data_IF_215051118070
#
_entry.id   IF_215051118070
#
_cell.length_a   1.000
_cell.length_b   1.000
_cell.length_c   1.000
_cell.angle_alpha   90.00
_cell.angle_beta   90.00
_cell.angle_gamma   90.00
#
_symmetry.space_group_name_H-M   'P 1'
#
loop_
_entity.id
_entity.type
_entity.pdbx_description
1 polymer ?
#
# COMPACT_ATOMS: atom_id res chain seq x y z
N UNK A 1 -28.79 0.87 -5.41
CA UNK A 1 -27.72 1.23 -6.01
C UNK A 1 -27.06 3.13 -5.44
N UNK A 2 -26.41 3.14 -4.56
CA UNK A 2 -25.63 4.44 -4.73
C UNK A 2 -24.36 4.34 -5.40
N UNK A 3 -24.30 5.97 -5.79
CA UNK A 3 -22.85 6.29 -6.37
C UNK A 3 -21.72 6.20 -5.64
N UNK A 4 -20.86 5.93 -6.39
CA UNK A 4 -19.49 5.15 -5.98
C UNK A 4 -18.75 6.73 -5.89
N UNK A 5 -18.19 7.02 -4.93
CA UNK A 5 -17.51 8.51 -4.73
C UNK A 5 -16.24 8.54 -3.89
N UNK A 6 -15.00 7.72 -4.46
CA UNK A 6 -13.89 7.18 -3.53
C UNK A 6 -13.19 8.46 -4.07
N UNK A 7 -11.82 8.36 -3.10
CA UNK A 7 -10.95 9.29 -3.22
C UNK A 7 -9.21 8.29 -3.56
N UNK A 8 -8.53 8.21 -3.90
CA UNK A 8 -6.86 7.14 -3.72
C UNK A 8 -6.55 7.97 -2.64
N UNK A 9 -5.61 7.47 -1.88
CA UNK A 9 -5.06 7.47 -0.56
C UNK A 9 -4.02 7.24 -1.14
N UNK A 10 -2.87 7.32 -1.62
CA UNK A 10 -1.36 6.72 -2.13
C UNK A 10 -0.60 7.28 -0.65
N UNK A 11 0.11 6.06 -0.41
CA UNK A 11 1.32 5.97 0.44
C UNK A 11 2.48 5.78 -0.17
N UNK A 12 2.27 5.37 -1.76
CA UNK A 12 4.21 5.68 -2.10
C UNK A 12 4.50 7.28 -2.22
N UNK A 13 5.90 7.18 -1.73
CA UNK A 13 6.12 8.54 -1.31
C UNK A 13 5.78 9.51 -0.57
N UNK A 14 4.73 8.74 0.71
CA UNK A 14 3.83 9.49 1.56
C UNK A 14 3.38 10.84 0.28
N UNK A 15 2.97 10.42 -0.88
CA UNK A 15 2.11 11.68 -1.78
C UNK A 15 1.01 12.04 -0.74
N UNK A 16 -0.62 11.36 -0.27
CA UNK A 16 -1.45 11.52 0.31
C UNK A 16 -1.21 11.57 1.99
N UNK A 17 -0.42 10.03 2.57
CA UNK A 17 -0.38 9.66 3.74
C UNK A 17 0.65 8.96 3.71
N UNK A 18 1.51 9.38 4.91
CA UNK A 18 1.15 9.88 6.18
C UNK A 18 1.75 11.28 5.95
N UNK A 19 0.81 12.25 6.47
CA UNK A 19 1.24 13.93 6.65
C UNK A 19 1.27 14.18 8.12
N UNK A 20 2.15 15.51 8.18
CA UNK A 20 2.01 16.31 9.64
C UNK A 20 1.28 17.14 9.27
N UNK A 21 1.02 18.08 10.68
CA UNK A 21 0.14 18.86 10.50
C UNK A 21 0.16 20.41 9.80
N UNK A 22 1.49 20.25 9.32
CA UNK A 22 1.60 21.31 8.33
C UNK A 22 1.88 20.47 6.57
N UNK A 23 1.85 19.72 6.70
CA UNK A 23 1.26 18.58 5.42
C UNK A 23 2.63 18.56 4.79
N UNK A 24 3.70 18.26 5.47
CA UNK A 24 4.84 17.75 5.04
C UNK A 24 5.07 16.28 5.36
N UNK A 25 5.76 15.34 4.82
CA UNK A 25 6.02 14.17 4.68
C UNK A 25 6.08 13.71 6.22
N UNK A 26 5.15 12.42 6.54
CA UNK A 26 5.53 12.40 8.12
C UNK A 26 6.16 10.68 8.31
N UNK A 27 7.04 10.18 7.36
CA UNK A 27 7.60 8.95 7.89
C UNK A 27 8.91 8.97 8.51
N UNK A 28 8.33 7.97 9.56
CA UNK A 28 8.94 7.97 10.74
C UNK A 28 8.92 8.57 11.92
N UNK A 29 7.52 9.50 11.95
CA UNK A 29 6.71 10.15 12.91
C UNK A 29 6.31 9.00 13.55
N UNK A 30 5.73 9.15 14.77
CA UNK A 30 4.86 8.53 15.60
C UNK A 30 3.36 8.36 15.05
N UNK A 31 3.09 6.84 15.83
CA UNK A 31 1.72 6.92 14.89
C UNK A 31 0.57 7.91 15.32
N UNK A 32 0.81 8.45 16.50
CA UNK A 32 -0.48 9.88 16.83
C UNK A 32 -0.29 10.52 15.71
N UNK A 33 0.46 11.07 14.84
CA UNK A 33 0.33 12.09 13.84
C UNK A 33 0.04 11.83 12.93
N UNK A 34 0.65 10.57 12.19
CA UNK A 34 -0.20 9.77 11.52
C UNK A 34 -1.69 9.25 11.44
N UNK A 35 -2.41 8.82 12.32
CA UNK A 35 -3.69 8.66 12.82
C UNK A 35 -4.42 10.14 12.79
N UNK A 36 -3.54 11.00 13.27
CA UNK A 36 -4.56 11.78 13.22
C UNK A 36 -4.35 12.97 11.95
N UNK A 37 -3.64 12.57 11.09
CA UNK A 37 -3.12 12.62 9.57
C UNK A 37 -4.75 12.16 9.02
N UNK A 38 -4.75 11.00 9.47
CA UNK A 38 -5.53 10.28 8.65
C UNK A 38 -7.40 10.61 9.10
N UNK A 39 -7.22 10.87 9.77
CA UNK A 39 -8.65 11.06 11.05
C UNK A 39 -9.24 12.53 10.14
N UNK A 40 -8.53 13.64 10.19
CA UNK A 40 -8.81 14.70 9.46
C UNK A 40 -8.67 15.15 7.47
N UNK A 41 -7.93 13.71 7.18
CA UNK A 41 -8.35 13.53 5.90
C UNK A 41 -9.93 12.70 5.66
N UNK A 42 -9.76 11.75 6.34
CA UNK A 42 -11.20 11.32 6.40
C UNK A 42 -12.41 12.25 6.63
N UNK A 43 -12.48 12.73 7.96
CA UNK A 43 -13.27 13.62 8.23
C UNK A 43 -13.34 14.85 6.97
N UNK A 44 -12.29 14.78 6.01
CA UNK A 44 -12.45 16.32 4.99
C UNK A 44 -13.47 15.41 3.75
N UNK A 45 -13.15 14.20 3.34
CA UNK A 45 -13.62 13.63 2.59
C UNK A 45 -15.02 13.37 2.63
N UNK A 46 -15.77 13.00 4.18
CA UNK A 46 -16.61 12.80 4.63
C UNK A 46 -18.23 14.13 4.31
N UNK A 47 -17.04 15.30 4.76
CA UNK A 47 -17.54 16.26 4.44
C UNK A 47 -17.74 17.08 3.40
N UNK A 48 -16.95 16.30 2.13
CA UNK A 48 -17.27 16.39 0.72
C UNK A 48 -18.39 15.57 0.10
N UNK A 49 -19.02 14.46 0.70
CA UNK A 49 -20.13 13.60 0.57
C UNK A 49 -19.12 12.23 -0.39
N UNK A 50 -18.14 11.99 -0.09
CA UNK A 50 -17.27 10.93 -0.32
C UNK A 50 -17.73 9.80 0.53
N UNK A 51 -18.00 8.94 0.01
CA UNK A 51 -18.48 7.32 0.35
C UNK A 51 -17.12 6.53 0.64
N UNK A 52 -16.11 6.30 -0.36
CA UNK A 52 -15.33 5.47 0.37
C UNK A 52 -13.28 5.82 0.01
N UNK A 53 -12.79 5.34 0.18
CA UNK A 53 -11.37 5.32 0.24
C UNK A 53 -10.67 4.33 -0.55
N UNK A 54 -9.64 4.42 -1.31
CA UNK A 54 -8.93 3.54 -2.12
C UNK A 54 -7.31 3.32 -1.34
N UNK A 55 -7.33 3.05 -0.31
CA UNK A 55 -6.09 3.14 0.55
C UNK A 55 -5.16 2.21 -0.13
N UNK A 56 -4.26 2.81 -0.30
CA UNK A 56 -2.69 2.27 -0.93
C UNK A 56 -1.81 1.61 0.05
N UNK A 57 -2.72 0.09 0.65
CA UNK A 57 -2.00 -1.42 1.42
C UNK A 57 -0.64 -1.49 0.88
N UNK A 58 -0.69 -1.47 -0.39
CA UNK A 58 0.77 -2.09 -1.37
C UNK A 58 1.02 -1.63 -2.41
N UNK A 59 2.53 -1.06 -2.07
CA UNK A 59 2.75 0.19 -2.89
C UNK A 59 3.87 -0.50 -3.98
N UNK A 60 5.26 -0.62 -3.08
CA UNK A 60 6.84 -1.37 -3.59
C UNK A 60 6.84 -2.73 -3.06
N UNK A 61 6.17 -3.97 -3.22
CA UNK A 61 6.06 -5.12 -2.65
C UNK A 61 6.19 -5.07 -1.17
N UNK A 62 5.40 -4.01 -0.42
CA UNK A 62 5.82 -3.70 0.77
C UNK A 62 4.39 -3.92 1.83
N UNK A 63 4.31 -3.45 3.10
CA UNK A 63 2.54 -3.48 3.42
C UNK A 63 2.54 -2.60 4.35
N UNK A 64 1.44 -1.66 4.16
CA UNK A 64 1.01 -0.97 5.67
C UNK A 64 -0.37 -1.85 6.33
N UNK A 65 0.49 -3.23 6.72
CA UNK A 65 -0.20 -4.14 7.52
C UNK A 65 0.39 -4.86 8.07
N UNK A 66 0.39 -6.01 8.95
CA UNK A 66 1.26 -6.98 9.49
C UNK A 66 1.34 -8.14 8.40
N UNK A 67 2.05 -8.02 7.45
CA UNK A 67 1.90 -8.87 6.30
C UNK A 67 2.64 -10.56 6.54
N UNK A 68 2.69 -11.41 6.66
CA UNK A 68 3.14 -12.83 6.47
C UNK A 68 3.93 -13.08 5.01
N UNK A 69 3.84 -12.35 3.88
CA UNK A 69 4.31 -12.15 2.94
C UNK A 69 5.44 -10.91 2.48
N UNK A 70 4.95 -9.74 2.90
CA UNK A 70 5.36 -8.46 2.67
C UNK A 70 6.24 -7.96 3.92
N UNK A 71 7.26 -7.02 3.39
CA UNK A 71 7.93 -6.58 4.66
C UNK A 71 7.46 -5.23 4.72
N UNK A 72 6.90 -4.67 6.48
CA UNK A 72 6.68 -3.26 6.35
C UNK A 72 7.08 -2.16 5.43
N UNK A 73 6.15 -1.29 4.81
CA UNK A 73 6.35 -0.35 4.09
C UNK A 73 7.25 0.46 5.03
N UNK A 74 8.53 1.05 3.82
CA UNK A 74 9.69 2.21 4.34
C UNK A 74 8.49 3.61 4.72
N UNK A 75 7.56 4.45 3.89
CA UNK A 75 6.78 5.18 4.62
C UNK A 75 6.05 4.87 5.82
N UNK A 76 5.90 4.02 6.21
CA UNK A 76 5.43 4.18 7.70
C UNK A 76 6.63 4.72 8.65
N UNK A 77 7.91 4.43 8.97
CA UNK A 77 9.16 4.25 9.95
C UNK A 77 9.78 4.97 9.42
N UNK A 78 10.36 5.26 8.01
CA UNK A 78 12.06 5.84 7.61
C UNK A 78 12.12 3.79 7.27
N UNK A 79 11.92 3.02 7.65
CA UNK A 79 13.15 1.68 7.31
C UNK A 79 12.37 1.30 7.03
N UNK A 80 12.30 0.47 5.99
CA UNK A 80 11.57 -0.93 5.24
C UNK A 80 11.57 -2.24 6.00
N UNK A 81 11.01 -2.98 6.38
CA UNK A 81 11.16 -4.23 7.07
C UNK A 81 10.35 -3.60 8.55
N UNK A 82 11.02 -2.74 9.29
CA UNK A 82 10.34 -2.08 10.35
C UNK A 82 9.40 -2.01 10.49
N UNK A 83 8.64 -2.70 11.88
CA UNK A 83 7.24 -2.54 12.02
C UNK A 83 7.17 -1.20 12.88
N UNK A 84 5.78 -0.84 12.47
CA UNK A 84 5.34 0.50 13.25
C UNK A 84 4.26 0.44 14.75
N UNK A 85 4.26 0.87 15.46
CA UNK A 85 3.76 0.61 17.02
C UNK A 85 1.98 0.47 16.67
N UNK A 86 1.91 0.20 15.58
CA UNK A 86 0.02 0.08 15.46
C UNK A 86 0.09 -0.44 14.04
N UNK A 87 -1.06 -0.99 13.76
CA UNK A 87 -1.73 -2.03 12.56
C UNK A 87 -2.47 -0.63 11.39
N UNK A 88 -1.78 -0.38 10.50
CA UNK A 88 -2.04 1.54 9.91
C UNK A 88 -3.50 0.71 8.78
N UNK A 89 -3.33 -0.23 8.37
CA UNK A 89 -4.65 -0.67 7.68
C UNK A 89 -6.03 -1.29 8.31
N UNK A 90 -5.58 -1.83 9.30
CA UNK A 90 -6.99 -1.80 10.60
C UNK A 90 -7.68 -0.59 11.16
N UNK A 91 -6.64 0.02 11.45
CA UNK A 91 -7.18 1.82 11.82
C UNK A 91 -7.68 2.49 10.48
N UNK A 92 -7.48 2.28 9.46
CA UNK A 92 -8.10 3.23 8.50
C UNK A 92 -8.97 2.46 8.04
N UNK A 93 -9.39 0.78 7.71
CA UNK A 93 -10.85 0.66 7.97
C UNK A 93 -11.69 0.95 9.31
N UNK A 94 -10.71 0.80 10.44
CA UNK A 94 -11.99 1.03 11.65
C UNK A 94 -12.45 2.60 10.96
N UNK A 95 -11.62 3.27 10.97
CA UNK A 95 -11.80 5.46 10.55
C UNK A 95 -12.62 5.33 9.40
N UNK A 96 -12.71 4.81 8.21
CA UNK A 96 -13.68 4.60 7.29
C UNK A 96 -15.01 4.16 7.85
N UNK A 97 -14.93 2.76 8.51
CA UNK A 97 -16.36 2.40 8.40
C UNK A 97 -16.91 3.63 9.90
N UNK A 98 -16.50 3.71 10.90
CA UNK A 98 -17.05 4.90 11.82
C UNK A 98 -17.31 6.29 11.03
N UNK A 99 -17.52 6.45 9.90
CA UNK A 99 -17.81 7.59 9.25
C UNK A 99 -18.95 6.81 8.02
N UNK A 100 -19.05 5.59 7.92
CA UNK A 100 -19.97 5.16 7.17
C UNK A 100 -19.45 5.01 5.36
N UNK A 101 -17.95 5.05 5.19
CA UNK A 101 -16.88 5.00 4.41
C UNK A 101 -16.90 3.89 4.11
N UNK A 102 -16.59 3.25 2.47
CA UNK A 102 -16.23 2.03 2.46
C UNK A 102 -14.42 2.13 2.62
N UNK A 103 -13.72 0.56 2.93
CA UNK A 103 -12.15 1.16 2.85
C UNK A 103 -11.67 0.00 1.44
N UNK A 104 -11.13 0.20 0.51
CA UNK A 104 -10.90 -0.83 -0.74
C UNK A 104 -9.61 -0.41 -0.47
N UNK A 105 -9.44 -1.86 -0.52
CA UNK A 105 -7.32 -1.96 -0.37
C UNK A 105 -7.06 -2.03 -1.91
N UNK A 106 -6.37 -0.72 -2.46
CA UNK A 106 -5.29 -0.73 -3.37
C UNK A 106 -3.88 -1.36 -3.21
N UNK A 107 -3.83 -2.21 -3.92
CA UNK A 107 -2.41 -3.07 -4.56
C UNK A 107 -1.92 -2.56 -5.36
N UNK A 108 -0.83 -2.44 -5.67
CA UNK A 108 0.00 -2.33 -6.71
C UNK A 108 0.51 -3.77 -6.76
N UNK A 109 0.58 -4.43 -7.91
CA UNK A 109 0.39 -6.01 -8.29
C UNK A 109 2.16 -5.98 -8.54
N UNK A 110 2.94 -5.50 -9.25
CA UNK A 110 4.11 -6.28 -9.49
C UNK A 110 5.99 -5.14 -8.95
N UNK A 111 5.57 -3.76 -8.81
CA UNK A 111 6.53 -2.50 -8.73
C UNK A 111 7.03 -3.21 -7.54
N UNK A 112 7.91 -3.36 -7.69
CA UNK A 112 9.23 -3.83 -6.01
C UNK A 112 10.01 -2.45 -5.72
N UNK A 113 10.57 -1.81 -7.00
CA UNK A 113 11.33 -0.65 -6.70
C UNK A 113 11.48 0.32 -8.07
N UNK A 114 11.37 1.71 -7.98
CA UNK A 114 12.07 2.59 -8.91
C UNK A 114 12.92 3.51 -8.15
N UNK A 115 14.33 3.01 -8.75
CA UNK A 115 15.30 3.61 -8.10
C UNK A 115 15.73 3.22 -6.87
N UNK A 116 15.40 2.85 -5.79
CA UNK A 116 15.64 2.22 -4.15
C UNK A 116 16.06 1.14 -4.77
N UNK A 117 17.56 1.37 -3.53
CA UNK A 117 17.84 -0.14 -3.41
C UNK A 117 17.62 -1.08 -2.44
N UNK A 118 16.91 -1.97 -2.20
CA UNK A 118 16.08 -2.82 -0.74
C UNK A 118 16.53 -4.23 -0.67
N UNK A 119 17.14 -4.00 0.34
CA UNK A 119 18.34 -4.59 0.82
C UNK A 119 17.38 -5.86 2.07
N UNK A 120 16.48 -5.65 2.50
CA UNK A 120 15.69 -6.76 3.68
C UNK A 120 15.92 -7.99 3.20
N UNK A 121 16.07 -9.24 4.30
CA UNK A 121 15.97 -10.32 4.04
C UNK A 121 15.14 -11.15 3.39
N UNK A 122 13.75 -10.87 3.29
CA UNK A 122 12.77 -11.17 2.07
C UNK A 122 13.12 -10.51 0.43
N UNK A 123 13.43 -8.94 0.59
CA UNK A 123 14.11 -8.14 -0.50
C UNK A 123 14.95 -9.34 -1.16
N UNK A 124 16.10 -9.47 -0.46
CA UNK A 124 16.66 -9.89 -1.21
C UNK A 124 16.43 -11.96 -1.58
N UNK A 125 16.02 -12.38 -0.85
CA UNK A 125 15.08 -13.52 -1.02
C UNK A 125 14.41 -13.50 -2.18
N UNK A 126 13.90 -12.14 -2.85
CA UNK A 126 13.28 -12.12 -4.58
C UNK A 126 14.12 -12.33 -5.47
N UNK A 127 15.61 -11.76 -5.00
CA UNK A 127 16.33 -11.35 -6.40
C UNK A 127 17.52 -12.48 -6.27
N UNK A 128 17.44 -13.46 -4.98
CA UNK A 128 17.68 -14.99 -5.30
C UNK A 128 17.40 -15.83 -5.93
N UNK A 129 15.96 -16.11 -5.28
CA UNK A 129 14.93 -16.67 -6.29
C UNK A 129 14.59 -16.58 -7.56
N UNK A 130 15.20 -15.32 -7.97
CA UNK A 130 14.85 -14.93 -9.67
C UNK A 130 13.64 -13.92 -10.22
N UNK A 131 12.87 -14.03 -8.60
CA UNK A 131 11.82 -13.40 -8.73
C UNK A 131 11.70 -11.95 -9.86
N UNK A 132 12.65 -10.79 -9.71
CA UNK A 132 12.55 -9.94 -10.22
C UNK A 132 13.36 -9.87 -11.52
N UNK A 133 11.86 -8.99 -12.49
CA UNK A 133 12.76 -8.08 -13.83
C UNK A 133 13.03 -7.05 -13.34
N UNK A 134 14.60 -6.11 -14.25
CA UNK A 134 14.64 -4.65 -13.92
C UNK A 134 14.96 -4.42 -15.37
N UNK A 135 14.12 -3.44 -15.99
CA UNK A 135 14.30 -2.04 -16.99
C UNK A 135 14.53 -0.86 -16.56
N UNK A 136 15.65 -0.49 -16.86
CA UNK A 136 15.66 1.05 -16.62
C UNK A 136 16.27 0.88 -15.26
N UNK A 137 15.58 1.72 -14.25
CA UNK A 137 15.89 1.99 -12.93
C UNK A 137 14.38 1.75 -12.22
N UNK A 138 12.87 1.04 -13.30
CA UNK A 138 12.27 0.11 -12.48
C UNK A 138 12.33 -1.17 -12.30
N UNK A 139 12.26 -1.89 -11.30
CA UNK A 139 12.34 -3.30 -10.82
C UNK A 139 10.98 -3.65 -10.48
N UNK A 140 10.53 -5.09 -11.32
CA UNK A 140 9.29 -5.40 -10.60
C UNK A 140 9.34 -6.83 -10.46
N UNK A 141 8.29 -7.42 -9.92
CA UNK A 141 8.07 -8.66 -9.97
C UNK A 141 7.81 -9.79 -11.37
N UNK A 142 8.13 -10.46 -11.65
CA UNK A 142 8.07 -10.84 -12.86
C UNK A 142 6.91 -11.33 -12.95
N UNK A 143 5.97 -10.56 -13.97
CA UNK A 143 4.72 -11.59 -14.01
C UNK A 143 3.93 -12.48 -14.90
N UNK A 144 5.15 -13.09 -15.79
CA UNK A 144 5.01 -14.37 -16.50
C UNK A 144 5.47 -15.51 -15.24
N UNK A 145 5.78 -15.47 -14.08
CA UNK A 145 5.87 -16.39 -13.40
C UNK A 145 4.45 -16.84 -12.67
N UNK A 146 4.31 -18.47 -12.33
CA UNK A 146 3.33 -18.75 -11.78
C UNK A 146 3.82 -18.20 -10.06
N UNK A 147 4.45 -18.24 -9.51
CA UNK A 147 4.88 -18.19 -8.18
C UNK A 147 4.86 -16.41 -7.89
N UNK A 148 5.21 -15.53 -8.48
CA UNK A 148 4.45 -14.24 -8.70
C UNK A 148 2.81 -13.88 -8.98
N UNK A 149 2.29 -14.65 -9.84
CA UNK A 149 0.38 -14.90 -9.62
C UNK A 149 -0.03 -15.26 -8.26
N UNK A 150 1.09 -16.28 -7.43
CA UNK A 150 0.42 -17.66 -6.43
C UNK A 150 0.59 -16.21 -5.50
N UNK A 151 1.69 -15.69 -5.20
CA UNK A 151 2.07 -14.66 -4.64
C UNK A 151 0.95 -13.30 -4.35
N UNK A 152 0.88 -12.56 -5.31
CA UNK A 152 -0.40 -11.88 -5.41
C UNK A 152 -1.47 -11.93 -5.10
N UNK A 153 -1.85 -13.09 -5.33
CA UNK A 153 -3.21 -14.01 -4.40
C UNK A 153 -3.38 -14.05 -3.63
N UNK A 154 -2.12 -14.55 -2.54
CA UNK A 154 -1.94 -14.71 -1.33
C UNK A 154 -2.09 -13.54 -0.72
N UNK A 155 -1.45 -12.71 -0.91
CA UNK A 155 -1.19 -11.23 -0.38
C UNK A 155 -2.84 -10.73 -0.03
N UNK A 156 -3.28 -10.79 -1.10
CA UNK A 156 -5.14 -10.45 -1.45
C UNK A 156 -5.80 -11.33 -0.68
N UNK A 157 -5.82 -12.87 -0.67
CA UNK A 157 -6.36 -13.47 0.12
C UNK A 157 -5.95 -13.13 1.93
N UNK A 158 -4.66 -13.07 2.12
CA UNK A 158 -4.08 -12.22 3.51
C UNK A 158 -5.04 -10.67 4.12
N UNK A 159 -5.44 -10.23 3.15
CA UNK A 159 -5.80 -8.63 3.01
C UNK A 159 -7.07 -9.37 3.48
N UNK A 160 -8.04 -9.88 2.52
CA UNK A 160 -9.73 -9.73 3.08
C UNK A 160 -10.05 -10.58 3.93
N UNK A 161 -9.14 -12.11 4.40
CA UNK A 161 -9.01 -12.46 5.62
C UNK A 161 -9.22 -12.36 7.31
N UNK A 162 -8.32 -11.02 7.05
CA UNK A 162 -7.93 -10.30 8.25
C UNK A 162 -8.34 -9.14 8.99
N UNK A 163 -8.37 -8.28 7.19
CA UNK A 163 -9.63 -7.50 7.85
C UNK A 163 -10.60 -6.76 6.83
N UNK A 164 -11.15 -6.25 7.57
CA UNK A 164 -12.74 -5.97 6.97
C UNK A 164 -12.86 -4.71 6.15
N UNK A 165 -12.03 -5.14 5.05
CA UNK A 165 -11.62 -4.43 3.79
C UNK A 165 -13.30 -4.45 2.50
N UNK A 166 -13.48 -3.34 1.72
CA UNK A 166 -15.14 -3.60 1.43
C UNK A 166 -14.77 -3.92 -0.04
N UNK A 167 -13.74 -3.97 -0.37
CA UNK A 167 -12.64 -4.61 -1.76
C UNK A 167 -11.43 -4.78 -1.60
N UNK A 168 -10.63 -4.56 -3.11
CA UNK A 168 -9.66 -4.99 -3.35
C UNK A 168 -9.40 -4.27 -5.15
N UNK A 169 -8.30 -3.29 -4.93
CA UNK A 169 -8.62 -3.24 -6.46
C UNK A 169 -7.05 -2.51 -6.40
N UNK A 170 -6.67 -3.01 -8.27
CA UNK A 170 -5.15 -2.47 -8.26
C UNK A 170 -5.50 -1.07 -9.51
N UNK A 171 -4.33 -0.47 -9.54
CA UNK A 171 -3.95 0.58 -10.30
C UNK A 171 -3.42 -0.06 -11.93
N UNK A 172 -2.47 0.85 -12.44
CA UNK A 172 -2.75 1.02 -13.72
C UNK A 172 -1.61 0.64 -14.11
N UNK A 173 -0.01 -0.08 -13.51
CA UNK A 173 1.06 -0.91 -13.33
C UNK A 173 0.87 -2.17 -13.68
N UNK A 174 0.92 -2.13 -14.38
CA UNK A 174 1.74 -3.90 -15.19
C UNK A 174 2.70 -4.41 -15.81
N UNK A 175 3.37 -4.48 -16.91
CA UNK A 175 4.24 -4.34 -17.64
C UNK A 175 4.42 -3.03 -17.65
N UNK A 176 5.94 -2.49 -17.28
CA UNK A 176 6.37 -1.26 -17.71
C UNK A 176 6.78 -0.98 -19.38
N UNK A 177 6.12 -0.15 -19.64
CA UNK A 177 6.48 0.66 -20.83
C UNK A 177 7.53 0.31 -21.61
N UNK A 178 7.36 -0.10 -23.04
CA UNK A 178 8.79 -0.59 -23.61
C UNK A 178 9.68 -1.82 -23.29
N UNK A 179 9.35 -2.52 -22.37
CA UNK A 179 9.55 -3.62 -22.32
C UNK A 179 9.30 -4.84 -23.44
N UNK A 180 10.11 -5.36 -24.52
CA UNK A 180 10.00 -6.03 -25.67
C UNK A 180 9.31 -7.11 -25.54
N UNK A 181 7.66 -7.25 -26.20
CA UNK A 181 7.58 -8.78 -25.85
C UNK A 181 7.63 -10.09 -26.30
#
# INVERSE_FOLDING_TARGET
KREFRSAWVATVWALDWPRDANDNEANGMNAEVQKASMIRMLDSLKRNNFNAVNFQVRSMCDAMYKSSYEPWSSYLTGTRGKAPSYDPLQFVVEECHKRGMECHAWVNPYRFSTGANWTTAADNKLREDGHLLTYGSTIILDPAQQWTIDRITDVCREIITNYDVDGILYDDYFYPDGIPS
#
